data_IF_725719952735
#
_entry.id   IF_725719952735
#
_cell.length_a   1.000
_cell.length_b   1.000
_cell.length_c   1.000
_cell.angle_alpha   90.00
_cell.angle_beta   90.00
_cell.angle_gamma   90.00
#
_symmetry.space_group_name_H-M   'P 1'
#
loop_
_entity.id
_entity.type
_entity.pdbx_description
1 polymer ?
#
# COMPACT_ATOMS: atom_id res chain seq x y z
N UNK A 1 -16.20 17.98 -10.89
CA UNK A 1 -16.36 16.52 -10.42
C UNK A 1 -16.40 16.22 -11.89
N UNK A 2 -15.50 14.65 -11.89
CA UNK A 2 -15.58 13.48 -13.50
C UNK A 2 -17.02 13.04 -12.92
N UNK A 3 -18.17 12.99 -13.93
CA UNK A 3 -19.55 12.45 -13.79
C UNK A 3 -19.39 11.08 -13.59
N UNK A 4 -18.04 10.19 -14.23
CA UNK A 4 -18.52 8.75 -13.94
C UNK A 4 -18.13 8.40 -12.71
N UNK A 5 -17.62 9.06 -11.52
CA UNK A 5 -17.77 8.25 -10.35
C UNK A 5 -19.45 7.90 -9.96
N UNK A 6 -19.20 6.88 -9.19
CA UNK A 6 -21.06 6.38 -8.01
C UNK A 6 -19.76 6.69 -7.11
N UNK A 7 -20.72 8.21 -6.06
CA UNK A 7 -20.24 8.03 -4.48
C UNK A 7 -21.13 7.96 -3.65
N UNK A 8 -22.47 6.72 -4.21
CA UNK A 8 -23.77 6.54 -3.37
C UNK A 8 -22.80 5.57 -1.94
N UNK A 9 -21.58 4.66 -2.50
CA UNK A 9 -21.36 4.09 -1.04
C UNK A 9 -20.59 4.76 -0.55
N UNK A 10 -19.98 6.13 -0.29
CA UNK A 10 -19.29 6.68 0.50
C UNK A 10 -19.94 6.92 1.91
N UNK A 11 -18.67 6.49 2.42
CA UNK A 11 -18.58 6.89 3.96
C UNK A 11 -17.98 8.39 3.95
N UNK A 12 -18.51 9.22 4.81
CA UNK A 12 -17.48 10.33 5.20
C UNK A 12 -16.70 9.98 6.53
N UNK A 13 -15.50 10.19 6.50
CA UNK A 13 -14.66 10.09 7.46
C UNK A 13 -14.23 8.91 7.78
N UNK A 14 -14.66 8.12 7.03
CA UNK A 14 -14.35 6.44 6.83
C UNK A 14 -12.52 6.11 7.72
N UNK A 15 -11.57 7.10 7.50
CA UNK A 15 -10.26 6.92 7.30
C UNK A 15 -9.84 7.75 8.34
N UNK A 16 -11.07 8.95 8.60
CA UNK A 16 -10.01 10.30 9.62
C UNK A 16 -9.61 9.87 10.88
N UNK A 17 -10.53 9.11 11.65
CA UNK A 17 -10.02 8.60 12.96
C UNK A 17 -8.62 7.71 13.16
N UNK A 18 -8.54 7.05 11.95
CA UNK A 18 -6.72 6.19 11.39
C UNK A 18 -6.02 7.18 11.12
N UNK A 19 -6.14 8.16 10.20
CA UNK A 19 -5.21 9.30 10.12
C UNK A 19 -4.71 10.31 11.34
N UNK A 20 -5.61 10.52 12.10
CA UNK A 20 -5.23 11.21 13.42
C UNK A 20 -4.92 10.44 14.29
N UNK A 21 -4.87 9.25 14.52
CA UNK A 21 -4.24 7.99 15.00
C UNK A 21 -2.86 8.05 14.95
N UNK A 22 -2.23 8.49 13.58
CA UNK A 22 -0.78 8.25 13.36
C UNK A 22 -0.40 7.08 11.97
N UNK A 23 -1.70 6.75 11.53
CA UNK A 23 -1.88 5.87 10.60
C UNK A 23 -0.62 5.88 9.36
N UNK A 24 0.46 5.73 8.84
CA UNK A 24 1.29 5.49 7.85
C UNK A 24 0.81 5.41 6.13
N UNK A 25 0.49 6.55 5.70
CA UNK A 25 -0.76 6.37 4.71
C UNK A 25 0.21 6.71 3.33
N UNK A 26 0.62 5.87 2.75
CA UNK A 26 1.77 6.06 1.77
C UNK A 26 0.72 6.22 0.08
N UNK A 27 0.94 7.19 -0.73
CA UNK A 27 0.54 7.55 -1.86
C UNK A 27 1.51 6.53 -2.78
N UNK A 28 1.14 5.95 -3.82
CA UNK A 28 1.87 5.02 -4.99
C UNK A 28 2.15 6.16 -5.92
N UNK A 29 3.17 6.18 -7.03
CA UNK A 29 2.55 6.64 -7.82
C UNK A 29 1.98 6.23 -9.01
N UNK A 30 1.57 7.22 -9.64
CA UNK A 30 0.38 6.48 -10.66
C UNK A 30 0.43 5.42 -11.67
N UNK A 31 1.80 5.11 -12.39
CA UNK A 31 2.25 4.10 -12.95
C UNK A 31 2.86 2.84 -11.80
N UNK A 32 2.95 2.95 -10.68
CA UNK A 32 3.08 1.73 -10.27
C UNK A 32 1.35 1.02 -9.20
N UNK A 33 0.80 2.32 -9.08
CA UNK A 33 -0.71 1.86 -8.67
C UNK A 33 -1.71 0.90 -9.59
N UNK A 34 -1.08 1.32 -11.22
CA UNK A 34 -1.74 0.72 -11.91
C UNK A 34 -1.50 -0.88 -12.30
N UNK A 35 -0.13 -0.99 -11.82
CA UNK A 35 0.85 -2.51 -12.05
C UNK A 35 0.17 -3.31 -10.84
N UNK A 36 -0.09 -2.37 -9.42
CA UNK A 36 -0.67 -3.15 -8.31
C UNK A 36 -2.33 -2.43 -7.74
N UNK A 37 -2.87 -3.15 -8.19
CA UNK A 37 -4.53 -2.72 -7.94
C UNK A 37 -4.85 -3.08 -6.83
N UNK A 38 -4.24 -3.81 -5.96
CA UNK A 38 -4.63 -3.83 -4.95
C UNK A 38 -3.63 -3.67 -3.29
N UNK A 39 -4.01 -3.82 -2.18
CA UNK A 39 -3.44 -3.46 -1.23
C UNK A 39 -2.93 -4.36 -1.07
N UNK A 40 -3.17 -5.80 -1.21
CA UNK A 40 -2.74 -7.06 -1.16
C UNK A 40 -1.97 -7.45 -1.82
N UNK A 41 -1.93 -6.82 -3.32
CA UNK A 41 -0.19 -7.35 -4.30
C UNK A 41 0.53 -5.87 -3.90
N UNK A 42 0.57 -5.20 -3.67
CA UNK A 42 1.74 -4.33 -3.45
C UNK A 42 2.33 -5.04 -1.84
N UNK A 43 1.30 -5.32 -0.56
CA UNK A 43 2.15 -5.33 0.26
C UNK A 43 2.56 -7.12 0.33
N UNK A 44 2.58 -8.18 -0.55
CA UNK A 44 3.04 -9.09 -1.12
C UNK A 44 4.28 -9.18 -1.93
N UNK A 45 4.37 -8.12 -2.53
CA UNK A 45 5.81 -7.80 -3.43
C UNK A 45 6.92 -7.44 -2.59
N UNK A 46 6.36 -6.27 -1.44
CA UNK A 46 7.58 -5.94 -0.81
C UNK A 46 8.12 -6.79 0.72
N UNK A 47 6.86 -7.68 0.84
CA UNK A 47 7.38 -9.00 1.51
C UNK A 47 8.35 -9.91 1.04
N UNK A 48 7.83 -10.40 -0.06
CA UNK A 48 8.93 -10.89 -1.14
C UNK A 48 10.68 -10.11 -0.71
N UNK A 49 10.49 -8.76 -1.07
CA UNK A 49 11.51 -8.04 -1.00
C UNK A 49 12.01 -8.30 0.32
N UNK A 50 11.75 -8.11 1.23
CA UNK A 50 12.23 -8.30 3.03
C UNK A 50 12.77 -9.60 3.00
N UNK A 51 12.01 -10.53 2.38
CA UNK A 51 12.85 -12.25 2.84
C UNK A 51 14.03 -11.98 1.72
N UNK A 52 14.17 -11.66 0.31
CA UNK A 52 15.45 -11.73 -0.01
C UNK A 52 16.22 -11.11 0.49
N UNK A 53 16.25 -10.03 1.16
CA UNK A 53 17.07 -8.97 1.70
C UNK A 53 17.63 -9.73 3.23
N UNK A 54 17.25 -10.31 3.87
CA UNK A 54 17.03 -10.99 5.12
C UNK A 54 17.71 -12.50 4.55
N UNK A 55 17.63 -13.06 3.33
CA UNK A 55 18.59 -14.18 2.87
C UNK A 55 19.87 -13.61 2.69
N UNK A 56 20.04 -12.92 2.31
CA UNK A 56 21.21 -11.76 1.79
C UNK A 56 22.07 -11.78 2.51
N UNK A 57 21.47 -11.24 3.85
CA UNK A 57 22.36 -10.83 4.92
C UNK A 57 22.53 -11.77 6.32
N UNK A 58 22.23 -12.95 6.03
CA UNK A 58 22.32 -14.36 6.66
C UNK A 58 23.75 -15.29 6.05
N UNK A 59 23.78 -14.79 4.78
CA UNK A 59 25.10 -15.10 4.30
C UNK A 59 26.42 -14.78 4.11
N UNK A 60 26.37 -13.30 4.86
CA UNK A 60 27.22 -11.88 4.53
C UNK A 60 27.93 -12.36 6.35
N UNK A 61 27.21 -13.17 6.82
CA UNK A 61 27.57 -13.67 8.54
C UNK A 61 28.44 -14.64 8.58
N UNK A 62 29.74 -14.84 8.04
CA UNK A 62 31.08 -16.06 7.96
C UNK A 62 32.16 -15.19 7.69
#
# INVERSE_FOLDING_TARGET
MKDNYDFSKGVRGKYAKQFAEGTNMVVLDPEVAKLFPTSEAVNKALRKLIEDEKKSTDRSGT
#
